data_IF_464683479439
#
_entry.id   IF_464683479439
#
_cell.length_a   1.000
_cell.length_b   1.000
_cell.length_c   1.000
_cell.angle_alpha   90.00
_cell.angle_beta   90.00
_cell.angle_gamma   90.00
#
_symmetry.space_group_name_H-M   'P 1'
#
loop_
_entity.id
_entity.type
_entity.pdbx_description
1 polymer ?
#
# COMPACT_ATOMS: atom_id res chain seq x y z
N UNK A 1 -24.17 3.13 58.04
CA UNK A 1 -24.10 2.55 58.91
C UNK A 1 -22.53 1.62 58.11
N UNK A 2 -21.12 1.15 59.08
CA UNK A 2 -20.21 0.78 58.27
C UNK A 2 -20.34 -0.38 57.44
N UNK A 3 -21.50 -0.98 57.06
CA UNK A 3 -21.44 -2.26 56.22
C UNK A 3 -21.39 -1.51 54.57
N UNK A 4 -22.18 -0.82 54.85
CA UNK A 4 -22.48 0.50 53.51
C UNK A 4 -21.13 0.87 52.78
N UNK A 5 -20.74 1.16 53.87
CA UNK A 5 -18.87 1.89 53.28
C UNK A 5 -18.19 0.85 53.11
N UNK A 6 -18.07 -0.61 53.14
CA UNK A 6 -17.02 -1.69 53.27
C UNK A 6 -17.71 -2.32 51.57
N UNK A 7 -19.05 -2.44 51.54
CA UNK A 7 -19.60 -2.40 50.48
C UNK A 7 -19.13 -1.59 48.93
N UNK A 8 -19.32 -0.15 49.33
CA UNK A 8 -18.97 0.50 48.81
C UNK A 8 -17.45 0.84 48.38
N UNK A 9 -16.36 0.69 49.41
CA UNK A 9 -15.21 0.66 49.05
C UNK A 9 -14.49 -0.85 48.01
N UNK A 10 -15.54 -1.78 48.55
CA UNK A 10 -15.55 -2.71 47.71
C UNK A 10 -15.60 -2.81 46.37
N UNK A 11 -16.82 -2.88 45.70
CA UNK A 11 -17.45 -1.77 44.15
C UNK A 11 -16.57 -1.03 43.03
N UNK A 12 -16.02 -0.27 44.50
CA UNK A 12 -14.98 0.86 43.88
C UNK A 12 -13.55 0.18 43.72
N UNK A 13 -12.81 -0.80 44.26
CA UNK A 13 -11.98 -1.01 43.87
C UNK A 13 -12.28 -2.26 42.80
N UNK A 14 -13.22 -3.27 42.46
CA UNK A 14 -13.51 -4.08 41.48
C UNK A 14 -13.71 -3.16 40.19
N UNK A 15 -14.26 -2.14 39.71
CA UNK A 15 -14.93 -1.21 39.10
C UNK A 15 -13.60 -0.50 38.54
N UNK A 16 -12.37 -0.24 39.41
CA UNK A 16 -11.25 -0.12 38.94
C UNK A 16 -10.42 -0.81 38.08
N UNK A 17 -10.51 -1.88 38.71
CA UNK A 17 -9.92 -3.41 38.24
C UNK A 17 -10.40 -3.76 36.72
N UNK A 18 -11.77 -3.74 36.85
CA UNK A 18 -12.40 -4.16 35.50
C UNK A 18 -11.71 -2.67 34.62
N UNK A 19 -11.95 -1.86 34.70
CA UNK A 19 -11.39 -0.18 33.90
C UNK A 19 -10.27 -0.45 33.64
N UNK A 20 -9.22 -1.15 34.35
CA UNK A 20 -8.05 -1.18 34.28
C UNK A 20 -7.25 -2.59 33.37
N UNK A 21 -8.01 -3.74 33.26
CA UNK A 21 -8.20 -4.20 32.23
C UNK A 21 -8.33 -4.23 31.27
N UNK A 22 -9.51 -3.35 30.93
CA UNK A 22 -10.42 -2.87 29.74
C UNK A 22 -9.29 -1.98 29.14
N UNK A 23 -8.53 -1.14 29.53
CA UNK A 23 -7.68 -0.22 29.32
C UNK A 23 -6.47 -1.06 28.98
N UNK A 24 -6.12 -2.27 29.91
CA UNK A 24 -4.64 -2.77 29.03
C UNK A 24 -5.26 -3.86 27.66
N UNK A 25 -6.27 -4.00 27.60
CA UNK A 25 -7.03 -4.44 26.57
C UNK A 25 -7.45 -3.80 24.82
N UNK A 26 -7.46 -2.63 25.51
CA UNK A 26 -6.99 -1.90 24.83
C UNK A 26 -5.49 -1.34 23.96
N UNK A 27 -5.03 -0.94 24.34
CA UNK A 27 -3.53 -1.08 24.42
C UNK A 27 -2.51 -1.76 23.70
N UNK A 28 -3.38 -3.41 24.28
CA UNK A 28 -2.65 -4.29 23.45
C UNK A 28 -2.77 -4.68 21.97
N UNK A 29 -4.50 -3.85 21.83
CA UNK A 29 -5.06 -4.13 20.42
C UNK A 29 -4.58 -3.17 19.77
N UNK A 30 -3.82 -1.70 19.81
CA UNK A 30 -3.58 -0.56 19.38
C UNK A 30 -2.33 -1.19 19.19
N UNK A 31 -1.27 -1.63 20.01
CA UNK A 31 0.21 -1.76 19.79
C UNK A 31 0.27 -3.20 18.41
N UNK A 32 -0.46 -4.09 18.75
CA UNK A 32 -1.28 -5.41 17.37
C UNK A 32 -1.89 -4.49 16.35
N UNK A 33 -2.12 -3.57 16.21
CA UNK A 33 -2.78 -3.12 14.85
C UNK A 33 -1.68 -1.79 14.48
N UNK A 34 -0.84 -1.10 15.49
CA UNK A 34 0.58 -0.46 14.93
C UNK A 34 1.78 -1.49 14.52
N UNK A 35 1.60 -2.96 14.82
CA UNK A 35 2.55 -3.94 14.43
C UNK A 35 1.87 -4.76 13.09
N UNK A 36 1.48 -4.52 12.48
CA UNK A 36 0.82 -4.77 11.27
C UNK A 36 0.19 -4.20 10.39
N UNK A 37 0.03 -2.89 11.05
CA UNK A 37 -0.40 -1.64 9.55
C UNK A 37 1.14 -0.70 9.69
N UNK A 38 0.80 -0.29 8.29
CA UNK A 38 1.40 1.15 7.96
C UNK A 38 0.77 2.08 8.07
N UNK A 39 0.75 3.45 7.89
CA UNK A 39 0.32 4.62 7.71
C UNK A 39 1.16 5.44 6.88
N UNK A 40 0.54 5.65 5.32
CA UNK A 40 1.64 6.92 4.77
C UNK A 40 0.52 7.62 4.12
N UNK A 41 1.28 8.83 3.44
CA UNK A 41 0.53 9.99 2.89
C UNK A 41 0.56 9.52 1.68
N UNK A 42 -0.18 10.06 0.76
CA UNK A 42 -0.07 9.93 -1.02
C UNK A 42 0.37 11.64 -1.34
N UNK A 43 1.68 11.35 -1.74
CA UNK A 43 2.36 12.17 -2.43
C UNK A 43 2.17 12.53 -4.02
N UNK A 44 1.81 13.63 -4.93
CA UNK A 44 1.33 13.63 -5.83
C UNK A 44 0.30 13.32 -6.97
N UNK A 45 0.24 13.24 -8.08
CA UNK A 45 -0.98 12.78 -8.84
C UNK A 45 -0.43 11.60 -9.58
N UNK A 46 0.17 10.97 -9.22
CA UNK A 46 0.41 9.38 -9.84
C UNK A 46 -0.66 8.20 -9.93
N UNK A 47 -1.57 8.52 -8.69
CA UNK A 47 -2.48 7.60 -8.30
C UNK A 47 -4.17 8.04 -8.74
N UNK A 48 -3.71 9.14 -9.25
CA UNK A 48 -5.27 9.70 -9.19
C UNK A 48 -5.95 9.49 -10.65
N UNK A 49 -7.43 8.78 -10.57
CA UNK A 49 -8.10 9.56 -10.04
C UNK A 49 -8.21 8.55 -8.38
N UNK A 50 -8.03 7.31 -8.40
CA UNK A 50 -8.58 6.44 -7.39
C UNK A 50 -7.43 7.35 -6.14
N UNK A 51 -6.16 7.39 -5.90
CA UNK A 51 -5.85 8.55 -4.85
C UNK A 51 -5.90 9.80 -4.78
N UNK A 52 -5.79 10.63 -4.13
CA UNK A 52 -5.23 11.92 -4.83
C UNK A 52 -4.17 12.57 -3.09
N UNK A 53 -3.50 13.52 -3.94
CA UNK A 53 -1.78 13.86 -3.41
C UNK A 53 -2.62 14.36 -1.79
N UNK A 54 -1.89 14.13 -0.89
CA UNK A 54 -2.56 14.63 0.81
C UNK A 54 -3.61 13.54 1.24
N UNK A 55 -4.25 12.29 0.75
CA UNK A 55 -5.05 11.34 1.78
C UNK A 55 -3.66 10.56 2.07
N UNK A 56 -4.74 9.86 3.56
CA UNK A 56 -4.17 8.95 4.53
C UNK A 56 -4.26 7.45 3.87
N UNK A 57 -3.33 6.22 3.67
CA UNK A 57 -3.42 5.24 3.63
C UNK A 57 -2.93 4.47 4.83
N UNK A 58 -4.03 3.33 4.71
CA UNK A 58 -3.37 2.45 5.72
C UNK A 58 -2.69 1.27 5.38
N UNK A 59 -1.85 0.46 5.42
CA UNK A 59 -1.17 -0.93 4.78
C UNK A 59 -0.74 -1.81 5.42
N UNK A 60 -0.95 -3.13 5.10
CA UNK A 60 -0.75 -4.30 5.63
C UNK A 60 1.07 -4.54 5.23
N UNK A 61 1.64 -4.85 6.78
CA UNK A 61 2.91 -4.69 6.09
C UNK A 61 3.12 -6.61 6.28
N UNK A 62 2.22 -7.22 6.60
CA UNK A 62 2.43 -8.87 6.69
C UNK A 62 1.92 -9.76 5.33
N UNK A 63 1.76 -8.96 4.42
CA UNK A 63 1.14 -9.74 2.99
C UNK A 63 2.90 -10.45 2.46
N UNK A 64 2.15 -11.67 1.75
CA UNK A 64 3.06 -12.39 1.25
C UNK A 64 3.00 -12.87 0.07
N UNK A 65 1.79 -12.70 -0.41
CA UNK A 65 0.81 -12.88 -1.77
C UNK A 65 0.63 -11.82 -2.41
N UNK A 66 1.56 -11.06 -3.43
CA UNK A 66 1.23 -9.96 -3.45
C UNK A 66 0.71 -10.32 -5.50
N UNK A 67 -0.13 -9.77 -6.21
CA UNK A 67 -0.81 -9.78 -7.41
C UNK A 67 -0.59 -8.57 -8.08
N UNK A 68 -0.90 -8.69 -9.70
CA UNK A 68 -1.43 -7.63 -10.25
C UNK A 68 -2.66 -7.34 -9.65
N UNK A 69 -3.16 -5.91 -9.98
CA UNK A 69 -4.56 -4.91 -9.29
C UNK A 69 -4.07 -4.41 -7.91
N UNK A 70 -3.05 -5.33 -7.19
CA UNK A 70 -3.21 -4.92 -5.67
C UNK A 70 -1.87 -3.28 -5.61
N UNK A 71 -2.75 -2.60 -4.89
CA UNK A 71 -1.61 -1.07 -4.64
C UNK A 71 -0.60 -0.94 -3.44
N UNK A 72 0.46 -0.89 -3.37
CA UNK A 72 1.36 -0.69 -2.47
C UNK A 72 2.07 0.54 -2.34
N UNK A 73 2.27 0.30 -1.16
CA UNK A 73 3.78 1.23 -0.57
C UNK A 73 4.41 1.10 -0.56
N UNK A 74 5.79 1.69 -1.46
CA UNK A 74 7.10 0.95 -1.51
C UNK A 74 8.02 2.23 -1.05
N UNK A 75 9.28 1.68 -1.01
CA UNK A 75 10.45 2.45 -0.32
C UNK A 75 11.50 2.50 -1.46
N UNK A 76 11.74 3.99 -1.76
CA UNK A 76 12.79 3.91 -2.55
C UNK A 76 14.41 4.37 -2.20
N UNK A 77 15.34 3.85 -2.50
CA UNK A 77 16.55 3.79 -2.20
C UNK A 77 17.11 5.41 -1.12
N UNK A 78 16.73 6.60 -1.71
CA UNK A 78 16.39 7.69 -1.37
C UNK A 78 15.74 8.00 0.17
N UNK A 79 14.86 6.75 0.48
CA UNK A 79 14.05 6.81 1.67
C UNK A 79 12.59 7.48 1.16
N UNK A 80 12.03 7.71 0.16
CA UNK A 80 10.77 8.83 0.08
C UNK A 80 9.88 7.50 0.18
N UNK A 81 8.79 7.37 0.14
CA UNK A 81 7.78 6.59 0.20
C UNK A 81 6.74 7.23 -0.82
N UNK A 82 6.61 5.92 -2.55
CA UNK A 82 5.63 6.13 -3.71
C UNK A 82 4.29 4.48 -2.98
N UNK A 83 3.34 4.92 -3.29
CA UNK A 83 2.43 4.57 -3.87
C UNK A 83 2.02 4.43 -5.44
N UNK A 84 2.01 3.17 -5.47
CA UNK A 84 2.00 2.31 -6.78
C UNK A 84 0.80 1.49 -7.45
N UNK A 85 0.78 0.93 -8.00
CA UNK A 85 0.05 -0.18 -8.73
C UNK A 85 0.60 -1.31 -9.09
N UNK A 86 0.49 -2.43 -8.63
CA UNK A 86 1.34 -3.61 -9.17
C UNK A 86 0.72 -3.73 -10.49
N UNK A 87 1.37 -4.02 -11.77
CA UNK A 87 0.61 -4.62 -13.14
C UNK A 87 1.30 -5.94 -13.63
N UNK A 88 2.60 -6.17 -13.25
CA UNK A 88 2.95 -7.51 -13.20
C UNK A 88 3.84 -8.29 -12.23
N UNK A 89 3.82 -9.67 -11.40
CA UNK A 89 4.30 -10.05 -10.74
C UNK A 89 5.79 -11.19 -11.17
N UNK A 90 6.55 -12.05 -10.23
CA UNK A 90 7.51 -12.88 -11.03
C UNK A 90 6.79 -14.00 -12.21
N UNK A 91 7.54 -13.88 -13.20
CA UNK A 91 7.75 -14.68 -14.35
C UNK A 91 6.62 -14.02 -15.68
N UNK A 92 5.68 -13.00 -15.46
CA UNK A 92 5.12 -12.04 -16.13
C UNK A 92 5.92 -11.34 -16.82
N UNK A 93 5.58 -12.09 -18.44
CA UNK A 93 6.56 -10.41 -19.19
C UNK A 93 5.47 -9.56 -19.74
N UNK A 94 6.11 -8.10 -19.67
CA UNK A 94 5.64 -6.95 -19.97
C UNK A 94 6.36 -6.67 -21.17
N UNK A 95 5.27 -5.51 -21.66
CA UNK A 95 5.45 -4.92 -23.14
C UNK A 95 4.60 -4.12 -23.57
N UNK A 96 5.26 -2.92 -23.62
CA UNK A 96 4.54 -1.79 -23.69
C UNK A 96 5.09 -0.84 -25.78
N UNK A 97 3.82 -0.89 -25.91
CA UNK A 97 3.70 -0.78 -27.80
C UNK A 97 2.38 0.57 -27.91
N UNK A 98 2.74 0.87 -28.42
CA UNK A 98 1.53 2.17 -28.90
C UNK A 98 0.16 2.74 -28.15
N UNK A 99 1.52 3.01 -26.79
CA UNK A 99 0.55 3.77 -25.55
C UNK A 99 -0.07 2.62 -24.66
N UNK A 100 0.06 1.27 -25.11
CA UNK A 100 -0.66 0.28 -23.95
C UNK A 100 0.52 -0.82 -23.67
N UNK A 101 0.15 -1.32 -22.85
CA UNK A 101 0.23 -2.26 -21.42
C UNK A 101 -0.11 -3.51 -22.15
N UNK A 102 1.14 -4.25 -22.30
CA UNK A 102 0.86 -6.19 -22.43
C UNK A 102 1.20 -6.79 -21.25
N UNK A 103 0.51 -7.47 -20.77
CA UNK A 103 1.52 -8.52 -19.84
C UNK A 103 0.78 -9.81 -20.16
N UNK A 104 1.92 -10.54 -20.62
CA UNK A 104 2.09 -11.92 -21.42
C UNK A 104 1.33 -12.14 -22.59
N UNK A 105 1.13 -10.65 -23.31
CA UNK A 105 0.73 -10.64 -24.48
C UNK A 105 -0.63 -9.95 -24.29
N UNK A 106 -1.16 -10.15 -23.40
CA UNK A 106 -2.78 -10.05 -23.30
C UNK A 106 -2.43 -8.13 -22.87
N UNK A 107 -3.15 -7.45 -23.71
CA UNK A 107 -4.03 -6.28 -23.46
C UNK A 107 -4.12 -5.74 -21.62
N UNK A 108 -3.50 -5.27 -20.70
CA UNK A 108 -3.74 -5.07 -19.24
C UNK A 108 -4.88 -3.51 -19.47
N UNK A 109 -6.09 -3.73 -19.19
CA UNK A 109 -6.98 -3.00 -19.07
C UNK A 109 -7.23 -2.49 -17.49
N UNK A 110 -6.57 -1.90 -17.06
CA UNK A 110 -6.95 -1.34 -15.30
C UNK A 110 -7.75 -0.54 -15.67
N UNK A 111 -9.13 -0.12 -14.60
CA UNK A 111 -10.49 0.53 -14.61
C UNK A 111 -9.64 1.52 -13.60
N UNK A 112 -9.45 2.89 -14.13
CA UNK A 112 -9.47 4.37 -13.36
C UNK A 112 -8.26 4.40 -14.38
N UNK A 113 -6.92 4.11 -15.04
CA UNK A 113 -6.44 4.36 -15.57
C UNK A 113 -6.18 5.22 -16.43
N UNK A 114 -5.51 6.70 -16.19
CA UNK A 114 -5.52 7.70 -16.95
C UNK A 114 -3.97 8.04 -17.87
N UNK A 115 -4.38 8.17 -19.33
CA UNK A 115 -3.52 8.54 -19.94
C UNK A 115 -3.22 7.15 -20.69
N UNK A 116 -2.13 7.33 -21.70
CA UNK A 116 -1.62 6.53 -22.65
C UNK A 116 -0.13 5.23 -21.94
N UNK A 117 0.11 4.64 -21.83
CA UNK A 117 0.88 3.92 -21.24
C UNK A 117 2.72 4.02 -22.30
N UNK A 118 2.80 5.06 -21.99
CA UNK A 118 3.95 5.78 -23.23
C UNK A 118 5.43 5.14 -22.41
N UNK A 119 6.46 4.63 -22.87
CA UNK A 119 7.84 4.69 -22.69
C UNK A 119 8.83 5.92 -22.87
N UNK A 120 9.38 6.22 -21.88
CA UNK A 120 10.38 6.94 -21.92
C UNK A 120 11.35 7.52 -23.02
N UNK A 121 11.71 8.15 -23.58
CA UNK A 121 13.06 8.12 -25.04
C UNK A 121 13.83 7.99 -23.84
N UNK A 122 14.46 8.38 -23.32
CA UNK A 122 15.64 8.03 -22.53
C UNK A 122 15.82 6.32 -21.21
N UNK A 123 15.25 6.33 -21.56
CA UNK A 123 14.42 4.38 -21.21
C UNK A 123 15.45 3.70 -21.13
N UNK A 124 16.48 2.90 -19.88
CA UNK A 124 17.02 2.34 -19.71
C UNK A 124 16.52 0.32 -19.33
N UNK A 125 15.02 0.99 -19.27
CA UNK A 125 14.35 -0.26 -19.64
C UNK A 125 13.97 -0.92 -20.70
N UNK A 126 14.08 -1.83 -21.26
CA UNK A 126 13.98 -2.46 -22.84
C UNK A 126 12.60 -3.52 -22.77
N UNK A 127 11.89 -3.64 -23.81
CA UNK A 127 10.72 -4.16 -23.88
C UNK A 127 11.12 -5.16 -25.10
N UNK A 128 10.38 -6.69 -24.62
CA UNK A 128 9.63 -7.18 -23.90
C UNK A 128 11.06 -7.23 -22.64
N UNK A 129 10.21 -7.52 -21.46
CA UNK A 129 10.97 -6.98 -20.26
C UNK A 129 10.24 -8.43 -19.21
N UNK A 130 10.96 -8.98 -18.87
CA UNK A 130 10.27 -10.27 -18.11
C UNK A 130 10.32 -9.98 -16.61
N UNK A 131 9.82 -10.11 -15.45
CA UNK A 131 9.93 -9.80 -14.34
C UNK A 131 10.54 -11.19 -13.19
N UNK A 132 11.51 -10.66 -12.86
CA UNK A 132 12.30 -11.69 -12.02
C UNK A 132 11.85 -12.75 -10.69
N UNK A 133 12.28 -13.53 -10.56
CA UNK A 133 12.34 -13.97 -8.94
C UNK A 133 11.96 -12.62 -7.82
N UNK A 134 10.80 -12.73 -6.78
CA UNK A 134 10.95 -11.51 -5.68
C UNK A 134 11.04 -10.59 -6.39
N UNK A 135 10.45 -9.55 -7.45
CA UNK A 135 10.57 -8.65 -8.36
C UNK A 135 9.02 -8.69 -8.58
N UNK A 136 8.68 -7.26 -8.71
CA UNK A 136 7.38 -6.94 -9.33
C UNK A 136 7.39 -5.49 -10.31
N UNK A 137 6.75 -5.58 -11.13
CA UNK A 137 6.41 -4.31 -12.25
C UNK A 137 5.46 -3.65 -12.06
N UNK A 138 5.48 -2.25 -11.40
CA UNK A 138 4.71 -1.07 -11.02
C UNK A 138 4.38 -0.02 -11.77
N UNK A 139 3.42 0.08 -11.75
CA UNK A 139 2.75 1.56 -12.51
C UNK A 139 2.06 2.41 -12.11
N UNK A 140 1.92 3.81 -11.72
CA UNK A 140 0.86 4.54 -11.62
C UNK A 140 -0.38 4.80 -12.15
N UNK A 141 -1.51 4.88 -12.08
CA UNK A 141 -2.88 4.51 -12.88
C UNK A 141 -2.97 6.36 -13.38
N UNK A 142 -2.22 7.22 -13.25
CA UNK A 142 -2.26 8.45 -13.84
C UNK A 142 -1.03 8.21 -14.89
N UNK A 143 -1.08 7.73 -15.86
CA UNK A 143 0.14 7.05 -16.65
C UNK A 143 0.99 8.41 -17.20
N UNK A 144 0.73 9.86 -17.15
CA UNK A 144 1.41 10.94 -18.07
C UNK A 144 2.36 11.33 -17.11
N UNK A 145 1.85 11.26 -15.45
CA UNK A 145 2.42 12.10 -14.47
C UNK A 145 3.61 11.03 -13.75
N UNK A 146 3.98 9.67 -13.70
CA UNK A 146 4.11 8.71 -12.88
C UNK A 146 5.33 8.61 -13.53
N UNK A 147 5.97 8.94 -12.64
CA UNK A 147 7.64 7.97 -12.16
C UNK A 147 7.28 7.08 -11.48
N UNK A 148 7.99 5.83 -12.35
CA UNK A 148 7.31 4.29 -12.48
C UNK A 148 8.44 3.14 -12.75
N UNK A 149 8.06 1.71 -13.12
CA UNK A 149 8.65 1.40 -12.95
C UNK A 149 8.89 1.48 -14.81
N UNK A 150 8.43 1.96 -15.52
CA UNK A 150 8.87 2.26 -16.78
C UNK A 150 9.99 3.54 -17.02
N UNK A 151 10.56 3.86 -15.59
CA UNK A 151 11.20 5.08 -15.50
C UNK A 151 12.69 3.69 -15.03
N UNK A 152 12.41 3.22 -13.79
CA UNK A 152 13.66 3.07 -12.56
C UNK A 152 13.27 1.46 -13.10
N UNK A 153 12.42 0.43 -14.14
CA UNK A 153 12.73 -0.74 -13.77
C UNK A 153 11.35 -1.66 -12.72
N UNK A 154 12.20 -3.07 -12.68
CA UNK A 154 11.32 -3.76 -11.68
C UNK A 154 11.61 -3.44 -10.63
N UNK A 155 10.72 -3.53 -9.42
CA UNK A 155 10.94 -2.96 -8.34
C UNK A 155 11.35 -4.38 -6.99
N UNK A 156 12.17 -4.60 -6.50
CA UNK A 156 12.25 -5.89 -5.41
C UNK A 156 11.59 -5.71 -4.19
N UNK A 157 10.80 -7.13 -4.04
CA UNK A 157 9.77 -7.10 -2.92
C UNK A 157 10.31 -6.29 -1.60
N UNK A 158 11.30 -7.03 -1.16
CA UNK A 158 11.99 -6.28 -0.10
C UNK A 158 11.90 -4.61 0.17
N UNK A 159 11.94 -3.62 -0.84
CA UNK A 159 11.50 -2.53 -1.49
C UNK A 159 9.76 -2.49 -0.84
N UNK A 160 9.18 -3.26 -0.53
CA UNK A 160 7.21 -3.02 -0.48
C UNK A 160 7.09 -3.26 1.11
N UNK A 161 6.71 -1.98 1.09
CA UNK A 161 6.17 -1.63 2.78
C UNK A 161 5.11 -2.73 3.14
N UNK A 162 3.98 -2.53 2.29
CA UNK A 162 2.87 -3.23 2.52
C UNK A 162 2.05 -3.11 1.38
N UNK A 163 0.86 -3.74 1.29
CA UNK A 163 -0.72 -3.25 0.51
C UNK A 163 -1.40 -2.66 1.21
N UNK A 164 -1.96 -1.56 0.38
CA UNK A 164 -2.95 -0.37 0.93
C UNK A 164 -4.09 -1.31 0.91
N UNK A 165 -5.03 -1.42 2.17
CA UNK A 165 -5.90 -2.18 2.52
C UNK A 165 -7.39 -1.65 2.44
N UNK A 166 -6.71 0.02 3.37
CA UNK A 166 -8.22 1.13 3.13
C UNK A 166 -7.34 2.42 3.08
N UNK A 167 -8.06 3.43 2.59
CA UNK A 167 -7.70 4.66 2.16
C UNK A 167 -9.10 5.53 2.74
N UNK A 168 -8.38 6.87 3.36
CA UNK A 168 -9.26 8.04 3.31
C UNK A 168 -9.63 8.84 2.41
N UNK A 169 -11.23 8.65 1.06
CA UNK A 169 -10.95 9.23 0.37
C UNK A 169 -11.74 10.81 0.75
N UNK A 170 -11.78 11.78 0.12
CA UNK A 170 -12.55 12.73 -0.02
C UNK A 170 -13.80 12.41 -0.17
N UNK A 171 -14.70 12.12 1.09
CA UNK A 171 -16.17 12.51 0.74
C UNK A 171 -16.89 13.86 0.03
#
# INVERSE_FOLDING_TARGET
TPIGRRKKKQMRKYRAVITLEFVVLIVLIMVLFYALMGISTVQGNSMYPILHSGEKVVYNQRVSDYKAGDVIVLKRPDGEEFVKRIVAVAGDTVNIQNGKLYVNGAEEKQEGTLGETLTEENNQVSYPLTVGDDQIFVLGDNREVSDDSRAFGVVDMDDVKGRIVWYMGRL
#
